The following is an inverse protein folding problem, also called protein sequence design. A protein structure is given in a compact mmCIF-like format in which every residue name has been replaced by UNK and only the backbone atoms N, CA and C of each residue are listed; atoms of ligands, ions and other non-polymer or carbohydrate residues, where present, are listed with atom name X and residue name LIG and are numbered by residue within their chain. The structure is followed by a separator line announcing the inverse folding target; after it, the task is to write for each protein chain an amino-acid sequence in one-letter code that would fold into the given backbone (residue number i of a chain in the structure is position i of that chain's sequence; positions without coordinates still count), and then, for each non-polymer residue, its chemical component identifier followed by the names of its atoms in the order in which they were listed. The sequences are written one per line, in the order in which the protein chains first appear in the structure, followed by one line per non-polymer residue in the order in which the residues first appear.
data_IF_561532064115
#
_entry.id   IF_561532064115
#
_cell.length_a   1.000
_cell.length_b   1.000
_cell.length_c   1.000
_cell.angle_alpha   90.00
_cell.angle_beta   90.00
_cell.angle_gamma   90.00
#
_symmetry.space_group_name_H-M   'P 1'
#
loop_
_entity.id
_entity.type
_entity.pdbx_description
1 polymer ?
#
# COMPACT_ATOMS: atom_id res chain seq x y z
N UNK A 1 -5.82 11.58 20.66
CA UNK A 1 -6.43 10.32 21.16
C UNK A 1 -5.44 9.09 21.19
N UNK A 2 -5.64 7.86 21.70
CA UNK A 2 -4.83 6.87 21.66
C UNK A 2 -5.30 5.81 20.57
N UNK A 3 -5.19 5.36 19.41
CA UNK A 3 -5.45 4.34 18.44
C UNK A 3 -5.90 3.09 18.94
N UNK A 4 -7.33 2.52 18.80
CA UNK A 4 -7.90 1.72 19.66
C UNK A 4 -7.48 0.26 18.68
N UNK A 5 -6.64 -0.42 19.83
CA UNK A 5 -5.88 -1.90 19.39
C UNK A 5 -6.50 -2.90 18.56
N UNK A 6 -6.46 -3.02 17.56
CA UNK A 6 -6.78 -4.63 17.06
C UNK A 6 -7.02 -5.59 17.77
N UNK A 7 -8.31 -5.78 17.47
CA UNK A 7 -9.04 -6.97 18.20
C UNK A 7 -8.16 -8.42 17.77
N UNK A 8 -8.07 -8.31 16.68
CA UNK A 8 -7.34 -9.44 16.23
C UNK A 8 -5.73 -9.59 16.11
N UNK A 9 -5.11 -10.91 16.33
CA UNK A 9 -3.76 -10.78 16.52
C UNK A 9 -3.15 -11.11 15.02
N UNK A 10 -2.00 -10.26 14.56
CA UNK A 10 -1.49 -9.94 13.24
C UNK A 10 -0.80 -11.53 12.94
N UNK A 11 -0.97 -11.85 11.38
CA UNK A 11 0.11 -12.98 11.02
C UNK A 11 0.98 -12.23 10.54
N UNK A 12 2.29 -12.19 10.75
CA UNK A 12 3.60 -11.66 10.22
C UNK A 12 3.64 -12.93 8.86
N UNK A 13 3.82 -12.37 7.62
CA UNK A 13 4.54 -12.95 6.37
C UNK A 13 6.18 -12.05 6.03
N UNK A 14 7.22 -12.63 6.03
CA UNK A 14 8.22 -11.69 5.48
C UNK A 14 8.48 -12.29 4.30
N UNK A 15 8.59 -11.44 3.15
CA UNK A 15 8.95 -12.04 1.63
C UNK A 15 10.18 -11.10 1.27
N UNK A 16 11.04 -12.01 0.93
CA UNK A 16 12.21 -10.94 0.14
C UNK A 16 12.24 -11.63 -1.55
N UNK A 17 12.47 -10.35 -2.25
CA UNK A 17 12.43 -10.73 -3.90
C UNK A 17 13.42 -9.85 -4.34
N UNK A 18 14.18 -10.97 -4.95
CA UNK A 18 15.40 -10.15 -6.10
C UNK A 18 14.27 -10.20 -7.41
N UNK A 19 14.78 -8.68 -7.60
CA UNK A 19 14.06 -8.16 -9.30
C UNK A 19 15.30 -7.95 -9.74
N UNK A 20 15.27 -8.45 -11.06
CA UNK A 20 16.49 -8.50 -11.82
C UNK A 20 15.83 -7.54 -13.17
N UNK A 21 16.49 -6.45 -13.57
CA UNK A 21 16.11 -5.50 -14.59
C UNK A 21 16.23 -6.40 -15.87
N UNK A 22 15.53 -5.83 -17.11
CA UNK A 22 15.20 -7.08 -18.11
C UNK A 22 14.02 -7.80 -17.81
N UNK A 23 14.07 -8.45 -17.12
CA UNK A 23 13.04 -9.56 -16.44
C UNK A 23 11.55 -8.98 -15.81
N UNK A 24 11.90 -8.22 -14.73
CA UNK A 24 11.09 -7.55 -13.80
C UNK A 24 10.83 -6.23 -14.06
N UNK A 25 10.91 -5.43 -15.12
CA UNK A 25 11.27 -4.20 -15.64
C UNK A 25 9.76 -3.69 -14.90
N UNK A 26 8.07 -4.42 -15.04
CA UNK A 26 6.95 -3.68 -14.60
C UNK A 26 7.02 -3.86 -13.17
N UNK A 27 7.87 -4.66 -12.40
CA UNK A 27 7.75 -5.07 -10.69
C UNK A 27 8.57 -4.10 -10.22
N UNK A 28 10.17 -3.46 -10.52
CA UNK A 28 11.02 -2.58 -10.71
C UNK A 28 10.40 -1.37 -10.92
N UNK A 29 9.45 -0.96 -11.81
CA UNK A 29 8.53 0.40 -12.26
C UNK A 29 7.84 0.66 -11.38
N UNK A 30 6.77 -0.42 -10.63
CA UNK A 30 6.24 -0.21 -10.08
C UNK A 30 6.75 0.24 -8.26
N UNK A 31 7.72 -0.36 -8.11
CA UNK A 31 8.49 -0.06 -6.78
C UNK A 31 8.69 1.50 -6.70
N UNK A 32 9.36 2.01 -7.83
CA UNK A 32 9.74 2.66 -7.73
C UNK A 32 8.87 4.17 -7.99
N UNK A 33 7.51 3.88 -8.59
CA UNK A 33 6.46 4.82 -8.44
C UNK A 33 5.81 4.76 -6.71
N UNK A 34 5.65 3.34 -5.98
CA UNK A 34 5.20 3.69 -4.89
C UNK A 34 6.32 4.48 -3.48
N UNK A 35 6.30 4.77 -3.03
CA UNK A 35 6.76 5.25 -1.74
C UNK A 35 7.17 4.57 -0.65
N UNK A 36 8.53 4.79 0.21
CA UNK A 36 8.72 3.33 0.39
C UNK A 36 7.98 2.59 1.95
N UNK A 37 7.20 3.90 2.16
CA UNK A 37 6.45 3.86 3.61
C UNK A 37 5.22 3.29 3.26
N UNK A 38 5.00 3.27 2.27
CA UNK A 38 3.63 3.00 1.49
C UNK A 38 3.79 1.00 0.37
N UNK A 39 4.52 0.82 0.44
CA UNK A 39 4.95 -0.37 -0.71
C UNK A 39 3.84 -1.81 0.24
N UNK A 40 4.08 -1.77 1.33
CA UNK A 40 2.98 -2.68 2.04
C UNK A 40 2.09 -3.06 1.49
N UNK A 41 1.04 -1.53 1.89
CA UNK A 41 -0.37 -1.54 1.81
C UNK A 41 -0.60 -1.65 -0.26
N UNK A 42 0.31 -0.88 -0.92
CA UNK A 42 0.18 -1.69 -2.35
C UNK A 42 0.89 -2.72 -2.76
N UNK A 43 1.35 -3.60 -2.66
CA UNK A 43 1.91 -5.18 -2.50
C UNK A 43 0.24 -6.17 -1.78
N UNK A 44 0.27 -5.60 -0.60
CA UNK A 44 -1.71 -6.20 -0.41
C UNK A 44 -2.32 -5.95 -1.29
N UNK A 45 -2.72 -4.95 -2.00
CA UNK A 45 -3.74 -4.40 -2.88
C UNK A 45 -3.70 -5.24 -4.46
N UNK A 46 -2.48 -5.13 -4.47
CA UNK A 46 -1.91 -6.20 -5.83
C UNK A 46 -2.16 -7.37 -5.64
N UNK A 47 -2.28 -7.98 -4.39
CA UNK A 47 -2.33 -9.31 -4.37
C UNK A 47 -3.84 -9.82 -4.12
N UNK A 48 -4.59 -8.85 -3.73
CA UNK A 48 -5.66 -9.36 -3.38
C UNK A 48 -6.68 -8.80 -5.04
N UNK A 49 -6.07 -8.00 -5.82
CA UNK A 49 -6.74 -7.78 -6.78
C UNK A 49 -5.89 -8.73 -7.77
N UNK A 50 -5.32 -9.61 -8.02
CA UNK A 50 -4.39 -10.30 -8.92
C UNK A 50 -4.35 -9.71 -9.96
N UNK A 51 -3.39 -8.52 -9.48
CA UNK A 51 -2.76 -7.73 -10.69
C UNK A 51 -2.25 -6.25 -10.02
N UNK A 52 -1.16 -5.99 -10.72
CA UNK A 52 -0.13 -5.14 -10.54
C UNK A 52 -0.52 -3.84 -10.73
N UNK A 53 -1.17 -4.01 -11.79
CA UNK A 53 -1.64 -2.35 -11.98
C UNK A 53 -2.59 -1.92 -11.07
N UNK A 54 -1.72 -0.85 -10.57
CA UNK A 54 -1.93 0.03 -9.46
C UNK A 54 -2.40 0.91 -9.89
N UNK A 55 -3.97 1.13 -10.34
CA UNK A 55 -4.72 2.59 -10.76
C UNK A 55 -4.10 3.55 -9.28
N UNK A 56 -3.27 4.52 -9.85
CA UNK A 56 -3.37 5.72 -8.64
C UNK A 56 -4.56 6.47 -9.04
N UNK A 57 -5.70 6.06 -9.92
CA UNK A 57 -6.55 6.81 -10.05
C UNK A 57 -7.80 6.56 -8.67
N UNK A 58 -7.08 5.47 -7.81
CA UNK A 58 -7.78 4.92 -6.82
C UNK A 58 -7.08 4.98 -5.58
N UNK A 59 -6.13 5.84 -5.44
CA UNK A 59 -5.67 7.03 -4.62
C UNK A 59 -7.31 7.55 -3.85
N UNK A 60 -7.43 7.99 -2.58
CA UNK A 60 -7.79 8.60 -2.23
C UNK A 60 -7.13 10.24 -2.40
N UNK A 61 -7.92 11.44 -3.06
CA UNK A 61 -7.54 12.32 -3.03
C UNK A 61 -6.75 13.18 -1.66
N UNK A 62 -6.01 14.06 -1.52
CA UNK A 62 -5.34 14.89 -0.70
C UNK A 62 -6.48 15.73 0.44
N UNK A 63 -8.08 16.01 -0.68
CA UNK A 63 -9.23 16.01 0.37
C UNK A 63 -9.79 14.99 1.02
N UNK A 64 -9.89 13.97 0.33
CA UNK A 64 -9.88 12.45 0.89
C UNK A 64 -9.72 12.48 2.32
N UNK A 65 -8.31 12.46 1.93
CA UNK A 65 -7.61 11.87 3.44
C UNK A 65 -7.52 13.17 4.28
N UNK A 66 -7.75 14.16 3.83
CA UNK A 66 -7.79 15.44 4.91
C UNK A 66 -9.34 15.23 5.74
N UNK A 67 -10.49 14.95 5.12
CA UNK A 67 -11.91 14.63 5.52
C UNK A 67 -11.98 13.81 6.72
N UNK A 68 -11.10 11.85 5.88
CA UNK A 68 -10.76 11.15 6.82
C UNK A 68 -10.08 11.58 8.74
N UNK A 69 -9.09 12.09 8.48
CA UNK A 69 -8.32 13.00 9.20
C UNK A 69 -9.49 13.85 10.38
N UNK A 70 -10.23 14.71 9.50
CA UNK A 70 -10.63 15.60 10.34
C UNK A 70 -11.66 14.68 11.05
N UNK A 71 -12.58 13.63 10.49
CA UNK A 71 -13.59 12.86 11.34
C UNK A 71 -12.54 11.67 12.44
N UNK A 72 -11.30 11.59 12.30
CA UNK A 72 -11.06 11.26 13.53
C UNK A 72 -10.58 11.70 14.90
N UNK A 73 -10.54 13.55 15.21
CA UNK A 73 -10.48 14.28 16.00
C UNK A 73 -11.50 14.85 16.41
N UNK A 74 -12.44 14.70 15.43
CA UNK A 74 -14.14 15.36 16.17
C UNK A 74 -14.67 14.52 17.13
#
# INVERSE_FOLDING_TARGET
MARPRAETQAIIVQVKLSLHPGEDDDLLSFFEQVPARWRVAAVKRALRSGGMAVRLDDLPSDDEVEDALDGLIG
#
